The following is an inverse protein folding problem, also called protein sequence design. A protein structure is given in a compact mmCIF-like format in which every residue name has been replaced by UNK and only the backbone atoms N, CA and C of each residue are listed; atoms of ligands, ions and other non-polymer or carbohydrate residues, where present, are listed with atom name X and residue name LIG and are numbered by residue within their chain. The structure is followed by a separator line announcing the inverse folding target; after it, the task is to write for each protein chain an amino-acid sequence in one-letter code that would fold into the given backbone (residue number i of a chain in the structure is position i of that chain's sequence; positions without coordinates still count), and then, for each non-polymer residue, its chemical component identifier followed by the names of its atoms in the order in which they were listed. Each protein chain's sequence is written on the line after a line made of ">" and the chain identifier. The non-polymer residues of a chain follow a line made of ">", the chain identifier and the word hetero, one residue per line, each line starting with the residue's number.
data_IF_131545898120
#
_entry.id   IF_131545898120
#
_cell.length_a   1.000
_cell.length_b   1.000
_cell.length_c   1.000
_cell.angle_alpha   90.00
_cell.angle_beta   90.00
_cell.angle_gamma   90.00
#
_symmetry.space_group_name_H-M   'P 1'
#
loop_
_entity.id
_entity.type
_entity.pdbx_description
1 polymer ?
#
# COMPACT_ATOMS: atom_id res chain seq x y z
N UNK A 1 57.73 -60.13 -0.91
CA UNK A 1 58.25 -60.56 -1.74
C UNK A 1 57.09 -60.90 -3.25
N UNK A 2 56.86 -60.42 -4.00
CA UNK A 2 56.14 -60.79 -5.42
C UNK A 2 54.88 -61.81 -5.19
N UNK A 3 54.11 -61.47 -6.27
CA UNK A 3 53.89 -60.88 -7.33
C UNK A 3 52.33 -61.35 -7.74
N UNK A 4 51.59 -60.30 -8.73
CA UNK A 4 50.66 -60.60 -9.77
C UNK A 4 49.51 -60.32 -9.98
N UNK A 5 49.58 -58.88 -10.68
CA UNK A 5 49.18 -58.96 -12.02
C UNK A 5 47.84 -58.90 -12.26
N UNK A 6 47.28 -57.83 -13.02
CA UNK A 6 46.85 -57.28 -14.49
C UNK A 6 45.36 -58.13 -14.51
N UNK A 7 44.35 -57.66 -14.86
CA UNK A 7 43.97 -56.39 -15.68
C UNK A 7 42.32 -55.66 -15.57
N UNK A 8 42.03 -54.69 -16.19
CA UNK A 8 41.06 -53.95 -16.98
C UNK A 8 39.56 -54.27 -17.18
N UNK A 9 38.98 -53.21 -16.98
CA UNK A 9 37.62 -52.52 -17.33
C UNK A 9 36.49 -52.45 -16.65
N UNK A 10 36.27 -51.22 -16.34
CA UNK A 10 35.39 -49.96 -17.08
C UNK A 10 34.00 -50.30 -16.55
N UNK A 11 33.25 -49.09 -16.27
CA UNK A 11 32.16 -48.69 -15.87
C UNK A 11 32.14 -47.48 -15.41
N UNK A 12 32.33 -45.98 -15.48
CA UNK A 12 31.18 -45.14 -16.50
C UNK A 12 30.62 -44.40 -15.41
N UNK A 13 31.18 -43.02 -15.38
CA UNK A 13 30.74 -41.97 -14.69
C UNK A 13 29.33 -41.63 -15.39
N UNK A 14 28.71 -41.70 -14.35
CA UNK A 14 27.32 -41.33 -15.03
C UNK A 14 27.30 -39.67 -14.66
N UNK A 15 27.31 -38.93 -15.45
CA UNK A 15 27.07 -37.33 -15.28
C UNK A 15 25.62 -37.33 -15.46
N UNK A 16 25.09 -37.03 -13.97
CA UNK A 16 23.95 -35.87 -13.63
C UNK A 16 23.77 -34.89 -14.56
N UNK A 17 23.61 -34.72 -15.73
CA UNK A 17 23.01 -33.74 -16.43
C UNK A 17 21.77 -33.35 -15.96
N UNK A 18 21.30 -32.99 -14.54
CA UNK A 18 20.09 -32.24 -14.50
C UNK A 18 19.55 -31.09 -15.18
N UNK A 19 19.22 -31.17 -16.89
CA UNK A 19 18.71 -30.48 -17.44
C UNK A 19 17.80 -29.42 -16.30
N UNK A 20 18.22 -28.10 -15.66
CA UNK A 20 17.40 -27.18 -15.30
C UNK A 20 17.23 -26.63 -15.80
N UNK A 21 15.58 -26.75 -16.39
CA UNK A 21 14.62 -26.10 -17.43
C UNK A 21 14.41 -24.86 -15.73
N UNK A 22 15.55 -23.88 -16.45
CA UNK A 22 15.30 -22.09 -15.65
C UNK A 22 14.26 -21.98 -16.71
N UNK A 23 12.68 -22.14 -16.08
CA UNK A 23 11.51 -21.46 -16.15
C UNK A 23 11.42 -20.42 -16.14
N UNK A 24 11.79 -19.11 -16.85
CA UNK A 24 11.98 -18.05 -16.45
C UNK A 24 10.49 -17.79 -15.07
N UNK A 25 11.13 -17.16 -14.47
CA UNK A 25 10.50 -16.77 -13.38
C UNK A 25 9.61 -15.55 -14.06
N UNK A 26 8.62 -15.25 -14.51
CA UNK A 26 8.54 -14.10 -14.79
C UNK A 26 8.05 -13.38 -13.90
N UNK A 27 9.16 -13.07 -13.05
CA UNK A 27 8.82 -12.01 -11.62
C UNK A 27 7.70 -10.55 -12.34
N UNK A 28 7.75 -9.77 -11.24
CA UNK A 28 6.75 -9.02 -12.24
C UNK A 28 7.52 -7.91 -12.64
N UNK A 29 7.40 -7.07 -13.06
CA UNK A 29 9.18 -6.10 -14.45
C UNK A 29 8.46 -4.90 -13.40
N UNK A 30 9.25 -5.35 -12.52
CA UNK A 30 9.71 -3.85 -11.50
C UNK A 30 10.24 -2.80 -12.23
N UNK A 31 9.97 -1.79 -12.88
CA UNK A 31 10.71 -0.88 -13.87
C UNK A 31 10.73 0.44 -13.40
N UNK A 32 12.19 0.98 -13.81
CA UNK A 32 12.87 2.20 -12.75
C UNK A 32 12.54 3.43 -13.92
N UNK A 33 12.49 2.93 -15.33
CA UNK A 33 12.27 3.81 -16.55
C UNK A 33 11.25 3.45 -17.00
N UNK A 34 10.60 4.72 -18.08
CA UNK A 34 9.93 4.12 -19.47
C UNK A 34 10.46 3.17 -20.31
N UNK A 35 11.25 3.49 -20.60
CA UNK A 35 12.45 3.04 -21.76
C UNK A 35 12.29 1.60 -21.66
N UNK A 36 12.33 1.13 -20.40
CA UNK A 36 12.53 -0.35 -20.25
C UNK A 36 10.95 -1.38 -19.76
N UNK A 37 9.57 -0.08 -20.59
CA UNK A 37 8.66 -0.72 -20.69
C UNK A 37 8.64 -1.76 -22.04
N UNK A 38 8.26 -2.74 -22.16
CA UNK A 38 8.58 -4.04 -23.47
C UNK A 38 7.93 -3.18 -24.47
N UNK A 39 8.26 -3.08 -25.25
CA UNK A 39 7.88 -2.50 -26.60
C UNK A 39 6.74 -3.28 -27.42
N UNK A 40 6.97 -4.38 -27.18
CA UNK A 40 6.36 -5.50 -27.94
C UNK A 40 5.31 -6.95 -26.75
N UNK A 41 4.88 -5.58 -25.33
CA UNK A 41 4.01 -6.10 -24.20
C UNK A 41 3.30 -6.54 -24.79
N UNK A 42 2.40 -7.50 -24.08
CA UNK A 42 1.16 -8.11 -24.29
C UNK A 42 0.00 -6.24 -23.49
N UNK A 43 -1.08 -5.91 -24.60
CA UNK A 43 -1.27 -4.48 -23.86
C UNK A 43 -2.17 -4.58 -22.88
N UNK A 44 -2.04 -3.46 -22.04
CA UNK A 44 -2.31 -3.59 -20.36
C UNK A 44 -3.89 -3.69 -20.90
N UNK A 45 -4.66 -4.08 -19.82
CA UNK A 45 -6.07 -3.83 -19.78
C UNK A 45 -6.34 -2.65 -19.10
N UNK A 46 -5.55 -2.74 -17.87
CA UNK A 46 -5.89 -1.35 -17.03
C UNK A 46 -4.50 -0.68 -16.86
N UNK A 47 -4.28 0.54 -16.56
CA UNK A 47 -3.40 1.51 -16.61
C UNK A 47 -4.24 2.18 -15.33
N UNK A 48 -3.32 2.21 -13.80
CA UNK A 48 -3.09 2.34 -12.36
C UNK A 48 -2.33 3.65 -12.47
N UNK A 49 -2.97 4.94 -12.28
CA UNK A 49 -1.81 6.17 -12.16
C UNK A 49 -1.86 6.42 -10.68
N UNK A 50 -0.68 6.71 -10.38
CA UNK A 50 -0.08 6.34 -8.88
C UNK A 50 -0.38 4.97 -7.84
N UNK A 51 0.68 5.01 -7.11
CA UNK A 51 0.21 3.83 -5.97
C UNK A 51 -0.14 4.34 -4.76
N UNK A 52 -0.06 5.12 -4.17
CA UNK A 52 -0.79 5.57 -3.29
C UNK A 52 -2.51 4.67 -2.87
N UNK A 53 -2.68 4.73 -1.70
CA UNK A 53 -3.87 3.91 -0.76
C UNK A 53 -4.84 3.77 -1.70
N UNK A 54 -5.68 4.19 -2.93
CA UNK A 54 -6.19 3.73 -4.16
C UNK A 54 -5.61 3.15 -5.14
N UNK A 55 -4.44 3.65 -5.51
CA UNK A 55 -4.32 3.28 -6.42
C UNK A 55 -3.23 1.41 -6.21
N UNK A 56 -2.74 1.57 -5.87
CA UNK A 56 -2.29 -0.05 -5.05
C UNK A 56 -2.89 -0.93 -4.42
N UNK A 57 -4.13 -0.68 -3.91
CA UNK A 57 -5.08 -1.46 -3.56
C UNK A 57 -5.77 -1.72 -5.38
N UNK A 58 -6.57 -1.16 -6.16
CA UNK A 58 -6.92 -1.12 -7.60
C UNK A 58 -5.66 -2.05 -8.20
N UNK A 59 -4.75 -2.20 -8.63
CA UNK A 59 -3.28 -2.53 -8.93
C UNK A 59 -3.46 -3.96 -9.01
N UNK A 60 -3.89 -4.24 -6.95
CA UNK A 60 -3.51 -5.23 -6.45
C UNK A 60 -4.12 -6.35 -6.46
N UNK A 61 -5.74 -5.73 -6.47
CA UNK A 61 -6.85 -6.83 -6.38
C UNK A 61 -7.18 -6.81 -7.78
N UNK A 62 -6.68 -6.00 -9.22
CA UNK A 62 -7.25 -6.08 -10.49
C UNK A 62 -6.15 -7.50 -11.14
N UNK A 63 -4.95 -7.31 -10.88
CA UNK A 63 -3.80 -8.20 -11.11
C UNK A 63 -4.26 -9.63 -10.26
N UNK A 64 -5.20 -10.07 -9.37
CA UNK A 64 -5.44 -11.51 -8.85
C UNK A 64 -5.95 -12.24 -9.85
N UNK A 65 -6.84 -11.57 -10.90
CA UNK A 65 -6.82 -12.63 -11.82
C UNK A 65 -5.66 -12.49 -13.12
N UNK A 66 -5.23 -13.59 -13.54
CA UNK A 66 -4.29 -13.87 -14.03
C UNK A 66 -4.37 -13.51 -15.82
N UNK A 67 -5.75 -13.10 -16.24
CA UNK A 67 -6.18 -12.82 -17.52
C UNK A 67 -5.89 -11.10 -17.35
N UNK A 68 -6.27 -10.39 -16.13
CA UNK A 68 -6.05 -9.00 -16.43
C UNK A 68 -4.76 -8.85 -16.71
N UNK A 69 -3.81 -7.86 -17.71
CA UNK A 69 -2.76 -7.22 -17.45
C UNK A 69 -2.92 -5.78 -16.89
N UNK A 70 -2.33 -5.52 -15.87
CA UNK A 70 -2.47 -4.04 -15.54
C UNK A 70 -0.94 -3.39 -15.20
N UNK A 71 -1.13 -2.16 -15.43
CA UNK A 71 0.50 -1.28 -15.68
C UNK A 71 0.05 -0.72 -14.75
N UNK A 72 0.82 -0.09 -12.97
CA UNK A 72 0.76 0.14 -12.49
C UNK A 72 1.93 1.55 -12.36
N UNK A 73 1.83 3.31 -12.35
CA UNK A 73 2.71 3.71 -12.77
C UNK A 73 3.08 5.03 -11.38
N UNK A 74 3.48 5.22 -11.01
CA UNK A 74 4.10 5.65 -9.73
C UNK A 74 5.47 7.08 -10.11
N UNK A 75 5.25 8.02 -9.71
CA UNK A 75 5.91 9.00 -10.25
C UNK A 75 6.87 9.18 -8.86
N UNK A 76 7.19 8.74 -7.71
CA UNK A 76 7.90 8.09 -6.73
C UNK A 76 8.78 7.32 -6.75
N UNK A 77 9.91 7.08 -6.19
CA UNK A 77 10.99 6.26 -6.52
C UNK A 77 10.45 4.93 -5.75
N UNK A 78 10.80 3.70 -5.38
CA UNK A 78 10.59 2.50 -4.63
C UNK A 78 10.66 2.82 -2.71
N UNK A 79 9.83 2.38 -2.31
CA UNK A 79 10.55 2.57 -0.78
C UNK A 79 11.15 1.26 -0.58
N UNK A 80 11.17 0.70 -1.03
CA UNK A 80 12.24 -0.17 -0.05
C UNK A 80 14.05 -0.02 0.37
N UNK A 81 14.19 -0.39 1.64
CA UNK A 81 15.68 -0.22 1.96
C UNK A 81 15.83 1.31 2.48
N UNK A 82 14.30 1.92 2.44
CA UNK A 82 14.14 3.45 3.50
C UNK A 82 14.18 3.06 4.82
N UNK A 83 14.76 2.84 5.35
CA UNK A 83 14.48 3.13 6.99
C UNK A 83 13.86 4.38 7.76
N UNK A 84 13.88 5.75 7.15
CA UNK A 84 13.08 6.66 7.89
C UNK A 84 11.00 6.44 7.25
N UNK A 85 11.03 5.85 6.49
CA UNK A 85 9.61 4.82 6.27
C UNK A 85 9.17 3.91 6.97
N UNK A 86 10.17 3.10 6.45
CA UNK A 86 10.22 1.79 7.25
C UNK A 86 9.69 1.60 8.84
N UNK A 87 10.47 2.37 9.56
CA UNK A 87 10.98 2.74 11.00
C UNK A 87 9.60 3.12 11.17
N UNK A 88 8.23 2.64 12.61
CA UNK A 88 7.60 3.73 12.76
C UNK A 88 7.96 5.04 13.70
N UNK A 89 8.92 4.75 14.67
CA UNK A 89 9.50 6.01 15.13
C UNK A 89 10.00 7.21 14.29
N UNK A 90 10.36 7.09 13.20
CA UNK A 90 10.66 7.97 12.08
C UNK A 90 9.52 8.73 11.30
N UNK A 91 8.31 8.52 11.74
CA UNK A 91 6.96 8.58 10.84
C UNK A 91 7.16 10.41 10.53
N UNK A 92 7.56 11.19 11.96
CA UNK A 92 7.91 12.57 11.63
C UNK A 92 8.90 13.42 10.48
N UNK A 93 9.70 12.44 10.68
CA UNK A 93 11.26 12.49 9.72
C UNK A 93 11.37 12.00 8.61
N UNK A 94 10.01 11.69 7.80
CA UNK A 94 10.28 10.84 6.52
C UNK A 94 11.83 12.17 5.90
N UNK A 95 12.48 11.62 4.60
CA UNK A 95 12.96 12.76 3.86
C UNK A 95 12.31 13.12 2.97
N UNK A 96 12.53 14.89 2.50
CA UNK A 96 11.83 15.79 1.38
C UNK A 96 11.38 14.87 0.34
N UNK A 97 13.10 14.32 0.16
CA UNK A 97 12.69 13.31 -1.32
C UNK A 97 11.62 12.43 -1.49
N UNK A 98 11.17 11.95 -0.65
CA UNK A 98 9.80 11.38 -0.70
C UNK A 98 8.31 12.59 -0.41
N UNK A 99 8.64 13.53 -0.91
CA UNK A 99 7.72 14.30 -0.62
C UNK A 99 7.34 14.81 -1.82
N UNK A 100 6.42 15.27 -2.22
CA UNK A 100 5.85 16.15 -3.22
C UNK A 100 6.39 17.96 -3.23
N UNK A 101 6.60 18.11 -1.83
CA UNK A 101 6.89 19.28 -1.43
C UNK A 101 6.21 20.36 -1.80
N UNK A 102 4.63 20.18 -1.92
CA UNK A 102 3.79 20.98 -1.98
C UNK A 102 3.33 21.83 -0.97
N UNK A 103 3.08 23.27 -1.38
CA UNK A 103 2.56 24.62 0.01
C UNK A 103 0.77 24.85 -0.85
N UNK A 104 0.59 25.00 -0.13
CA UNK A 104 -1.10 25.92 0.06
C UNK A 104 -0.53 27.55 -0.98
N UNK A 105 -1.32 27.62 -1.67
CA UNK A 105 -2.09 29.77 -1.64
C UNK A 105 -1.64 29.89 -0.65
N UNK A 106 -1.36 31.72 -0.66
CA UNK A 106 -1.56 32.51 0.64
C UNK A 106 -3.29 32.37 1.11
N UNK A 107 -3.11 31.86 1.75
CA UNK A 107 -4.60 31.55 2.95
C UNK A 107 -5.14 32.95 3.58
N UNK A 108 -5.97 33.81 3.16
CA UNK A 108 -6.56 35.50 4.09
C UNK A 108 -6.63 34.90 5.26
N UNK A 109 -7.60 33.87 5.60
CA UNK A 109 -7.65 33.81 7.08
C UNK A 109 -6.77 33.14 7.93
N UNK A 110 -5.71 32.75 7.50
CA UNK A 110 -4.19 32.76 8.11
C UNK A 110 -3.67 33.94 8.02
N UNK A 111 -3.94 35.24 7.80
CA UNK A 111 -3.50 36.14 8.09
C UNK A 111 -1.90 36.19 6.67
N UNK A 112 -2.63 35.64 5.85
CA UNK A 112 -1.72 35.34 4.16
C UNK A 112 -0.59 34.51 4.57
N UNK A 113 -0.72 33.71 5.47
CA UNK A 113 0.58 32.56 5.52
C UNK A 113 0.23 31.46 4.73
N UNK A 114 1.05 30.81 3.87
CA UNK A 114 0.88 29.75 2.68
C UNK A 114 1.40 28.69 4.25
N UNK A 115 0.74 27.46 3.72
CA UNK A 115 0.90 26.22 4.72
C UNK A 115 1.87 25.37 4.08
N UNK A 116 2.56 24.51 4.50
CA UNK A 116 3.21 23.15 4.02
C UNK A 116 1.73 22.27 3.75
N UNK A 117 1.91 21.44 2.72
CA UNK A 117 0.67 20.51 2.40
C UNK A 117 1.71 18.96 1.87
N UNK A 118 1.68 18.25 2.94
CA UNK A 118 2.78 16.87 2.74
C UNK A 118 2.27 16.34 1.73
N UNK A 119 2.43 15.16 1.11
CA UNK A 119 1.91 14.28 0.07
C UNK A 119 3.28 13.48 -0.62
N UNK A 120 2.72 11.95 -0.20
CA UNK A 120 3.76 11.13 -0.71
C UNK A 120 4.08 11.30 -2.30
N UNK A 121 5.28 10.75 -2.38
CA UNK A 121 6.16 10.89 -3.94
C UNK A 121 6.91 9.96 -3.57
N UNK A 122 6.50 8.05 -3.75
CA UNK A 122 7.06 7.21 -3.12
C UNK A 122 6.17 6.00 -3.94
N UNK A 123 6.41 5.16 -3.72
CA UNK A 123 5.87 3.98 -3.79
C UNK A 123 4.81 3.74 -2.53
N UNK A 124 3.58 3.82 -3.02
CA UNK A 124 2.56 3.70 -1.67
C UNK A 124 2.44 4.78 -1.42
N UNK A 125 2.88 5.81 -1.88
CA UNK A 125 2.45 7.04 -1.80
C UNK A 125 2.31 8.02 0.07
N UNK A 126 0.82 8.66 -0.22
CA UNK A 126 0.82 9.29 1.19
C UNK A 126 0.82 7.70 2.61
N UNK A 127 0.77 6.93 2.58
CA UNK A 127 0.57 5.91 3.61
C UNK A 127 2.24 5.53 3.78
N UNK A 128 3.08 5.81 2.90
CA UNK A 128 4.52 5.50 3.33
C UNK A 128 5.50 6.20 4.17
N UNK A 129 4.75 7.80 4.02
CA UNK A 129 5.01 8.82 4.82
C UNK A 129 4.02 9.86 5.99
N UNK A 130 2.85 9.01 6.38
CA UNK A 130 2.16 9.39 7.18
C UNK A 130 2.55 9.22 8.99
N UNK A 131 1.49 9.27 9.41
CA UNK A 131 1.83 9.59 10.98
C UNK A 131 1.11 8.11 11.37
N UNK A 132 0.76 7.04 10.59
CA UNK A 132 0.64 6.05 10.67
C UNK A 132 -1.20 5.17 11.50
N UNK A 133 -1.71 6.78 12.36
CA UNK A 133 -2.44 6.24 12.79
C UNK A 133 -3.73 5.72 12.16
N UNK A 134 -4.52 4.76 12.57
CA UNK A 134 -5.19 3.51 11.90
C UNK A 134 -6.44 3.56 12.64
N UNK A 135 -7.70 4.75 11.98
CA UNK A 135 -9.02 4.54 12.24
C UNK A 135 -9.84 4.72 10.95
N UNK A 136 -11.03 4.19 11.60
CA UNK A 136 -12.02 3.94 10.18
C UNK A 136 -13.05 5.34 10.50
N UNK A 137 -13.05 6.15 11.10
CA UNK A 137 -14.44 7.29 11.62
C UNK A 137 -15.79 6.88 12.05
N UNK A 138 -16.58 7.63 12.10
CA UNK A 138 -18.12 7.02 13.01
C UNK A 138 -18.98 6.28 11.97
N UNK A 139 -20.10 5.54 12.17
CA UNK A 139 -21.09 4.67 11.27
C UNK A 139 -21.24 5.79 10.51
N UNK A 140 -21.72 7.66 11.52
CA UNK A 140 -22.63 8.14 10.37
C UNK A 140 -22.08 8.81 9.33
N UNK A 141 -20.45 8.91 9.43
CA UNK A 141 -20.22 8.92 8.17
C UNK A 141 -20.27 8.62 7.09
N UNK A 142 -20.38 7.52 7.28
CA UNK A 142 -20.64 6.36 6.18
C UNK A 142 -21.78 6.50 5.75
N UNK A 143 -22.89 6.48 6.98
CA UNK A 143 -24.51 6.35 6.47
C UNK A 143 -24.88 7.83 5.87
N UNK A 144 -23.99 8.98 6.15
CA UNK A 144 -23.96 10.31 5.54
C UNK A 144 -23.64 10.22 3.93
N UNK A 145 -22.79 9.56 3.66
CA UNK A 145 -21.91 9.01 2.23
C UNK A 145 -22.88 8.12 1.58
N UNK A 146 -23.61 7.43 2.05
CA UNK A 146 -24.68 7.00 1.86
C UNK A 146 -25.91 7.51 1.30
N UNK A 147 -26.10 8.30 2.13
CA UNK A 147 -27.36 9.20 1.94
C UNK A 147 -27.02 10.44 0.86
N UNK A 148 -25.92 11.32 0.78
CA UNK A 148 -25.63 12.42 0.38
C UNK A 148 -25.37 11.53 -1.51
N UNK A 149 -25.04 9.99 -1.64
CA UNK A 149 -24.54 9.73 -2.93
C UNK A 149 -26.01 8.60 -3.81
N UNK A 150 -26.87 8.17 -2.61
CA UNK A 150 -27.77 7.64 -2.50
C UNK A 150 -27.75 5.74 -2.99
N UNK A 151 -25.82 5.79 -2.56
CA UNK A 151 -25.77 4.16 -2.83
C UNK A 151 -25.83 3.70 -1.24
N UNK A 152 -25.37 2.84 -0.96
CA UNK A 152 -26.27 2.44 0.72
C UNK A 152 -24.81 1.42 0.26
N UNK A 153 -24.10 0.89 -0.31
CA UNK A 153 -22.65 0.45 -0.92
C UNK A 153 -21.91 1.01 0.28
N UNK A 154 -22.09 2.69 0.38
CA UNK A 154 -21.46 3.13 1.37
C UNK A 154 -21.47 3.25 2.85
N UNK A 155 -22.98 2.63 3.15
CA UNK A 155 -23.58 2.49 4.28
C UNK A 155 -22.26 1.68 5.31
N UNK A 156 -22.38 2.29 6.74
CA UNK A 156 -21.49 1.71 7.67
C UNK A 156 -21.45 -0.13 7.71
N UNK A 157 -22.62 0.07 7.52
CA UNK A 157 -23.44 -1.84 7.86
C UNK A 157 -22.15 -2.52 6.32
N UNK A 158 -22.70 -2.11 5.05
CA UNK A 158 -21.43 -2.57 3.72
C UNK A 158 -20.67 -2.29 3.57
N UNK A 159 -19.93 -1.04 4.02
CA UNK A 159 -18.35 -1.16 4.20
C UNK A 159 -17.72 -2.29 4.96
N UNK A 160 -18.39 -2.41 5.79
CA UNK A 160 -17.40 -3.50 6.70
C UNK A 160 -16.86 -4.53 5.99
N UNK A 161 -17.28 -5.35 4.98
CA UNK A 161 -16.70 -6.04 4.45
C UNK A 161 -15.18 -6.23 3.86
N UNK A 162 -15.35 -4.65 3.35
CA UNK A 162 -14.07 -3.95 2.85
C UNK A 162 -12.81 -3.72 3.63
N UNK A 163 -13.56 -3.20 4.97
CA UNK A 163 -12.75 -2.78 5.80
C UNK A 163 -11.96 -4.40 6.52
N UNK A 164 -12.78 -6.00 6.55
CA UNK A 164 -12.35 -6.71 7.04
C UNK A 164 -11.37 -7.21 5.61
N UNK A 165 -11.91 -7.22 4.69
CA UNK A 165 -10.34 -7.39 4.26
C UNK A 165 -9.30 -6.20 3.39
N UNK A 166 -9.38 -5.20 4.32
CA UNK A 166 -7.88 -4.33 4.23
C UNK A 166 -7.39 -4.73 5.70
N UNK A 167 -7.88 -4.54 6.40
CA UNK A 167 -7.07 -5.21 8.42
C UNK A 167 -6.79 -6.08 8.82
N UNK A 168 -5.84 -6.14 8.77
CA UNK A 168 -4.68 -7.78 9.17
C UNK A 168 -4.32 -7.17 10.98
N UNK A 169 -5.18 -7.09 11.73
CA UNK A 169 -4.93 -7.18 12.99
C UNK A 169 -4.20 -7.95 13.89
N UNK A 170 -2.84 -6.91 14.09
CA UNK A 170 -1.72 -7.96 15.00
C UNK A 170 -1.91 -7.83 16.44
N UNK A 171 -0.80 -8.79 17.11
CA UNK A 171 -0.71 -8.51 18.55
C UNK A 171 0.72 -7.46 18.04
N UNK A 172 0.69 -6.60 19.00
CA UNK A 172 1.98 -5.51 19.39
C UNK A 172 3.52 -6.56 19.41
N UNK A 173 4.12 -6.02 18.76
CA UNK A 173 5.81 -7.00 19.08
C UNK A 173 6.07 -7.07 19.89
N UNK A 174 6.21 -6.17 20.72
CA UNK A 174 6.75 -6.47 22.20
C UNK A 174 6.04 -7.67 23.04
N UNK A 175 4.82 -8.31 22.92
CA UNK A 175 3.70 -9.13 23.04
C UNK A 175 3.64 -8.74 24.79
N UNK A 176 3.11 -7.65 24.69
CA UNK A 176 2.80 -7.17 26.06
C UNK A 176 1.03 -7.60 25.92
N UNK A 177 0.57 -7.15 27.17
CA UNK A 177 -0.66 -7.39 27.90
C UNK A 177 -1.06 -6.46 26.94
N UNK A 178 -2.17 -6.31 26.49
CA UNK A 178 -3.30 -5.29 25.60
C UNK A 178 -4.81 -5.66 26.27
N UNK A 179 -5.09 -6.66 27.24
CA UNK A 179 -6.13 -6.75 27.34
C UNK A 179 -7.07 -5.21 28.33
N UNK A 180 -8.05 -4.51 28.03
CA UNK A 180 -8.95 -4.04 28.01
C UNK A 180 -8.43 -2.47 27.07
N UNK A 181 -7.47 -2.77 26.29
CA UNK A 181 -7.17 -1.46 25.37
C UNK A 181 -8.03 -1.52 24.06
N UNK A 182 -8.14 -2.20 23.40
CA UNK A 182 -9.38 -2.80 22.32
C UNK A 182 -10.37 -3.32 22.46
N UNK A 183 -11.33 -3.57 21.53
CA UNK A 183 -12.26 -4.80 21.19
C UNK A 183 -12.09 -5.70 19.90
N UNK A 184 -11.53 -7.10 20.43
CA UNK A 184 -10.97 -7.64 19.73
C UNK A 184 -12.22 -8.13 18.53
N UNK A 185 -13.68 -8.11 19.16
CA UNK A 185 -14.60 -7.90 17.92
C UNK A 185 -14.95 -7.70 16.97
N UNK A 186 -14.57 -6.10 16.90
CA UNK A 186 -14.20 -5.23 16.18
C UNK A 186 -13.27 -5.36 14.76
N UNK A 187 -12.27 -6.25 14.90
CA UNK A 187 -11.29 -6.39 13.94
C UNK A 187 -11.11 -7.75 13.39
N UNK A 188 -10.31 -7.50 12.23
CA UNK A 188 -10.09 -8.99 10.98
C UNK A 188 -8.68 -9.22 11.46
N UNK A 189 -8.09 -10.13 11.21
CA UNK A 189 -6.98 -11.06 11.23
C UNK A 189 -6.31 -11.58 9.85
N UNK A 190 -6.78 -11.17 8.68
CA UNK A 190 -6.79 -11.81 7.30
C UNK A 190 -6.67 -10.67 6.27
N UNK A 191 -6.67 -9.42 6.66
CA UNK A 191 -6.28 -8.87 5.27
C UNK A 191 -4.74 -8.13 5.09
N UNK A 192 -4.63 -7.19 4.47
CA UNK A 192 -3.90 -6.58 3.37
C UNK A 192 -2.48 -5.90 4.95
N UNK A 193 -3.52 -5.01 5.20
CA UNK A 193 -2.57 -3.98 6.26
C UNK A 193 -2.62 -4.09 7.39
N UNK A 194 -1.50 -4.79 8.01
CA UNK A 194 -1.14 -5.14 9.65
C UNK A 194 -2.34 -3.70 10.06
N UNK A 195 -2.75 -3.98 11.56
CA UNK A 195 -2.62 -2.77 12.27
C UNK A 195 -2.59 -3.21 13.63
N UNK A 196 -1.84 -2.52 14.98
CA UNK A 196 -1.82 -3.21 16.18
C UNK A 196 -1.70 -1.43 16.94
N UNK A 197 -2.07 -2.34 18.17
CA UNK A 197 -2.03 -1.59 19.34
C UNK A 197 0.04 -1.08 19.72
N UNK A 198 0.04 0.53 20.02
CA UNK A 198 1.71 0.37 20.47
C UNK A 198 2.26 -0.76 21.13
N UNK A 199 3.96 -0.62 20.73
CA UNK A 199 4.40 -1.46 21.36
C UNK A 199 4.81 -1.28 23.08
N UNK A 200 4.98 0.11 23.24
CA UNK A 200 5.29 -0.06 24.72
C UNK A 200 3.73 -0.02 25.75
N UNK A 201 3.98 -0.55 26.91
CA UNK A 201 2.80 -0.43 27.72
C UNK A 201 2.15 1.06 28.26
N UNK A 202 1.18 1.34 28.90
CA UNK A 202 0.63 1.58 28.97
C UNK A 202 1.36 2.71 30.46
N UNK A 203 2.05 4.23 30.04
CA UNK A 203 2.23 4.71 30.43
C UNK A 203 1.86 5.77 31.94
N UNK A 204 2.58 6.28 33.01
CA UNK A 204 2.05 7.23 33.69
C UNK A 204 1.30 8.04 33.16
N UNK A 205 1.42 9.07 32.22
CA UNK A 205 0.67 9.87 30.67
C UNK A 205 -0.50 9.09 30.81
N UNK A 206 -0.51 7.73 30.41
CA UNK A 206 -1.73 7.39 29.62
C UNK A 206 -2.69 7.41 30.86
N UNK A 207 -2.47 6.51 31.95
CA UNK A 207 -2.89 6.52 33.16
C UNK A 207 -3.07 7.81 33.55
N UNK A 208 -2.84 9.02 33.75
CA UNK A 208 -2.91 9.97 34.59
C UNK A 208 -4.30 10.50 33.69
N UNK A 209 -3.69 10.39 32.24
CA UNK A 209 -5.28 10.85 31.07
C UNK A 209 -6.46 10.42 31.12
N UNK A 210 -6.44 9.01 31.50
CA UNK A 210 -7.52 8.32 31.61
C UNK A 210 -8.02 8.79 32.86
N UNK A 211 -7.11 8.64 34.02
CA UNK A 211 -8.05 8.97 35.37
C UNK A 211 -8.31 10.49 35.23
N UNK A 212 -7.71 11.75 34.96
CA UNK A 212 -8.44 12.88 34.47
C UNK A 212 -9.68 13.08 33.71
N UNK A 213 -9.74 12.07 32.47
CA UNK A 213 -11.33 12.15 31.64
C UNK A 213 -12.21 11.88 32.86
N UNK A 214 -11.76 11.06 33.94
CA UNK A 214 -12.89 10.51 34.97
C UNK A 214 -13.58 11.42 35.67
N UNK A 215 -13.13 12.54 35.48
CA UNK A 215 -13.81 14.00 36.49
C UNK A 215 -13.97 14.91 35.65
N UNK A 216 -14.31 13.62 34.84
CA UNK A 216 -15.71 14.95 33.81
C UNK A 216 -16.61 14.36 32.89
N UNK A 217 -18.03 14.59 32.91
CA UNK A 217 -18.74 13.69 31.59
C UNK A 217 -18.27 14.15 30.47
N UNK A 218 -17.86 14.68 29.45
CA UNK A 218 -17.51 14.84 27.97
C UNK A 218 -16.43 13.76 27.46
N UNK A 219 -15.59 13.49 28.75
CA UNK A 219 -14.41 12.51 28.06
C UNK A 219 -15.03 10.98 28.62
N UNK A 220 -15.66 10.32 27.85
CA UNK A 220 -15.79 8.88 28.33
C UNK A 220 -14.60 7.88 28.04
N UNK A 221 -14.26 7.06 28.37
CA UNK A 221 -13.12 5.50 27.98
C UNK A 221 -13.80 4.95 26.88
N UNK A 222 -13.03 4.97 25.79
CA UNK A 222 -13.64 4.59 24.57
C UNK A 222 -12.69 3.11 24.41
N UNK A 223 -13.30 2.24 24.85
CA UNK A 223 -12.48 0.73 24.22
C UNK A 223 -12.18 0.94 22.64
N UNK A 224 -12.82 0.62 22.33
CA UNK A 224 -12.61 1.25 20.41
C UNK A 224 -12.99 1.87 19.65
N UNK A 225 -12.25 3.44 19.56
CA UNK A 225 -12.44 3.76 18.24
C UNK A 225 -12.93 3.64 17.00
N UNK A 226 -12.70 2.60 16.61
CA UNK A 226 -12.98 1.76 15.38
C UNK A 226 -14.52 1.06 15.46
N UNK A 227 -14.81 0.95 16.43
CA UNK A 227 -16.52 -0.01 16.70
C UNK A 227 -17.66 1.50 15.48
N UNK A 228 -17.57 2.23 15.03
CA UNK A 228 -17.82 2.73 14.49
C UNK A 228 -18.48 4.27 15.24
N UNK A 229 -18.12 4.43 16.71
CA UNK A 229 -18.51 5.81 17.57
C UNK A 229 -16.80 5.87 18.21
N UNK A 230 -16.24 7.15 17.42
CA UNK A 230 -14.83 7.23 17.27
C UNK A 230 -15.23 8.14 18.92
N UNK A 231 -15.99 8.65 19.55
CA UNK A 231 -16.12 9.87 20.55
C UNK A 231 -15.53 8.98 21.86
N UNK A 232 -14.44 10.21 22.24
CA UNK A 232 -14.18 9.95 23.95
C UNK A 232 -12.44 9.27 23.52
N UNK A 233 -12.11 8.63 24.76
CA UNK A 233 -10.62 8.53 25.06
C UNK A 233 -10.17 6.87 24.80
N UNK A 234 -9.11 6.58 23.48
CA UNK A 234 -8.88 5.09 23.50
C UNK A 234 -7.66 5.55 23.68
N UNK A 235 -6.97 3.92 23.21
CA UNK A 235 -5.69 3.36 22.67
C UNK A 235 -5.43 3.73 21.48
N UNK A 236 -4.54 4.55 21.02
CA UNK A 236 -3.74 4.77 19.32
C UNK A 236 -4.07 3.39 18.82
N UNK A 237 -4.23 3.01 17.43
CA UNK A 237 -4.24 2.32 17.00
C UNK A 237 -3.40 2.52 15.42
N UNK A 238 -2.54 1.94 15.22
CA UNK A 238 -1.34 2.19 13.77
C UNK A 238 -1.31 1.21 13.04
N UNK A 239 -0.93 1.66 12.06
CA UNK A 239 -1.04 0.53 10.60
C UNK A 239 0.99 0.06 10.93
N UNK A 240 1.10 -0.99 12.02
CA UNK A 240 2.52 -1.18 12.19
C UNK A 240 1.77 -2.80 12.21
N UNK A 241 3.20 -3.62 11.74
CA UNK A 241 2.96 -4.76 11.89
C UNK A 241 4.47 -5.07 12.14
N UNK A 242 4.74 -6.34 12.45
CA UNK A 242 6.48 -7.13 13.04
C UNK A 242 7.48 -5.54 13.61
N UNK A 243 7.15 -4.47 14.00
CA UNK A 243 7.57 -3.53 14.15
C UNK A 243 7.83 -2.68 13.28
N UNK A 244 7.33 -2.88 12.10
CA UNK A 244 7.61 -2.05 10.90
C UNK A 244 6.27 -1.26 10.39
N UNK A 245 6.53 0.01 9.78
CA UNK A 245 5.23 0.64 9.05
C UNK A 245 4.80 -0.45 8.21
N UNK A 246 3.39 -0.66 8.22
CA UNK A 246 2.03 -1.11 6.72
C UNK A 246 1.35 -0.09 6.01
N UNK A 247 2.47 0.04 5.13
CA UNK A 247 1.83 0.73 3.80
C UNK A 247 1.00 -0.02 3.03
N UNK A 248 0.26 1.04 1.96
CA UNK A 248 0.01 0.58 0.75
C UNK A 248 1.00 -0.39 0.07
N UNK A 249 2.13 0.28 0.26
CA UNK A 249 2.96 -0.75 -0.79
C UNK A 249 3.63 -1.64 -0.07
N UNK A 250 3.50 -1.95 0.80
CA UNK A 250 4.02 -3.01 2.42
C UNK A 250 2.29 -4.27 2.18
N UNK A 251 1.06 -3.90 2.32
CA UNK A 251 0.37 -4.44 2.52
C UNK A 251 -0.58 -4.98 0.93
N UNK A 252 -0.46 -4.15 0.27
CA UNK A 252 -1.05 -4.48 -1.50
C UNK A 252 0.18 -5.17 -2.49
N UNK A 253 1.14 -4.13 -2.41
CA UNK A 253 2.21 -4.32 -3.16
C UNK A 253 3.83 -5.17 -2.83
N UNK A 254 3.17 -6.47 -2.10
CA UNK A 254 4.06 -6.85 -1.21
C UNK A 254 4.99 -7.65 -2.32
N UNK A 255 5.89 -8.70 -1.82
CA UNK A 255 6.66 -9.44 -2.38
C UNK A 255 6.04 -10.46 -3.01
N UNK A 256 4.89 -11.20 -2.84
CA UNK A 256 4.04 -12.37 -3.66
C UNK A 256 3.25 -11.61 -4.82
N UNK A 257 2.87 -10.48 -4.42
CA UNK A 257 2.14 -9.37 -5.68
C UNK A 257 3.13 -8.70 -6.35
N UNK A 258 4.04 -8.30 -6.29
CA UNK A 258 5.41 -7.66 -6.60
C UNK A 258 5.90 -9.02 -7.61
N UNK A 259 5.86 -10.32 -7.43
CA UNK A 259 6.13 -11.53 -8.25
C UNK A 259 4.81 -11.92 -9.20
N UNK A 260 3.86 -11.37 -9.47
CA UNK A 260 3.04 -11.69 -10.76
C UNK A 260 3.15 -11.06 -12.20
N UNK A 261 2.92 -11.87 -12.80
CA UNK A 261 3.28 -11.56 -14.60
C UNK A 261 2.41 -10.81 -14.98
N UNK A 262 0.93 -10.87 -14.73
CA UNK A 262 0.22 -9.67 -15.18
C UNK A 262 -0.28 -8.34 -14.65
N UNK A 263 1.23 -8.10 -13.50
CA UNK A 263 1.55 -6.40 -12.78
C UNK A 263 2.87 -5.97 -13.25
N UNK A 264 2.78 -4.85 -13.57
CA UNK A 264 4.05 -4.39 -14.02
C UNK A 264 3.47 -2.79 -13.49
N UNK A 265 4.71 -2.86 -12.75
CA UNK A 265 5.38 -1.13 -11.75
C UNK A 265 6.01 -0.42 -12.03
N UNK A 266 5.65 0.46 -12.64
CA UNK A 266 7.13 1.59 -13.01
C UNK A 266 6.78 2.83 -12.52
N UNK A 267 8.29 2.78 -11.69
CA UNK A 267 8.41 4.13 -10.71
C UNK A 267 9.12 5.26 -11.41
N UNK A 268 9.48 6.08 -10.48
CA UNK A 268 10.12 7.48 -11.27
C UNK A 268 9.73 8.20 -12.74
N UNK A 269 8.33 7.65 -13.04
CA UNK A 269 7.49 7.75 -13.78
C UNK A 269 6.72 8.86 -13.61
N UNK A 270 6.29 9.97 -14.04
CA UNK A 270 5.21 10.95 -14.54
C UNK A 270 4.12 10.29 -15.51
N UNK A 271 2.67 10.39 -15.28
CA UNK A 271 1.77 10.34 -16.22
C UNK A 271 1.22 12.16 -15.92
N UNK A 272 2.02 12.31 -17.10
CA UNK A 272 1.98 13.62 -17.70
C UNK A 272 0.11 14.23 -17.70
N UNK A 273 -0.53 13.58 -18.58
CA UNK A 273 -2.18 13.84 -19.26
C UNK A 273 -2.15 12.74 -19.72
N UNK A 274 -4.19 12.28 -19.29
CA UNK A 274 -4.63 11.45 -19.87
C UNK A 274 -5.14 11.97 -21.38
N UNK A 275 -5.37 10.64 -22.53
CA UNK A 275 -5.85 11.51 -23.52
C UNK A 275 -6.49 9.89 -24.41
N UNK A 276 -7.39 10.64 -25.00
CA UNK A 276 -8.41 9.89 -26.06
C UNK A 276 -8.04 9.12 -26.79
N UNK A 277 -8.61 7.68 -27.13
CA UNK A 277 -8.17 6.89 -27.97
C UNK A 277 -8.84 7.38 -29.14
N UNK A 278 -9.29 8.56 -29.48
CA UNK A 278 -10.09 9.21 -31.29
C UNK A 278 -11.03 8.78 -31.82
N UNK A 279 -11.83 7.95 -30.57
CA UNK A 279 -13.34 7.42 -30.48
C UNK A 279 -14.32 8.63 -29.21
N UNK A 280 -14.62 9.58 -29.63
CA UNK A 280 -15.57 10.40 -28.89
C UNK A 280 -14.58 10.47 -27.70
N UNK A 281 -15.31 10.66 -26.22
CA UNK A 281 -14.74 11.06 -25.15
C UNK A 281 -13.92 9.50 -24.08
N UNK A 282 -13.85 8.72 -25.17
CA UNK A 282 -12.74 7.47 -24.50
C UNK A 282 -11.39 7.82 -24.01
N UNK A 283 -11.44 7.99 -22.77
CA UNK A 283 -10.03 8.27 -22.23
C UNK A 283 -9.51 6.98 -21.88
N UNK A 284 -8.79 6.44 -22.67
CA UNK A 284 -7.70 5.13 -22.45
C UNK A 284 -6.34 5.18 -22.64
N UNK A 285 -5.58 6.28 -22.76
CA UNK A 285 -4.28 6.29 -23.15
C UNK A 285 -4.09 7.11 -21.97
N UNK A 286 -2.17 7.24 -21.54
CA UNK A 286 -1.87 7.77 -20.28
C UNK A 286 -0.85 8.32 -21.35
N UNK A 287 -0.16 9.84 -21.18
CA UNK A 287 1.02 10.19 -21.66
C UNK A 287 2.25 10.21 -20.63
N UNK A 288 3.05 9.49 -20.19
CA UNK A 288 4.17 9.13 -19.32
C UNK A 288 5.79 10.06 -19.24
N UNK A 289 6.02 10.20 -18.56
CA UNK A 289 7.86 11.13 -19.14
C UNK A 289 8.26 10.90 -17.68
N UNK A 290 9.41 10.97 -17.90
CA UNK A 290 10.87 11.22 -16.83
C UNK A 290 11.05 12.91 -16.53
N UNK A 291 10.72 13.37 -15.99
CA UNK A 291 10.71 15.30 -15.65
C UNK A 291 12.51 15.53 -15.57
N UNK A 292 13.43 14.35 -15.41
CA UNK A 292 14.97 14.35 -16.01
C UNK A 292 15.00 14.81 -16.87
N UNK A 293 14.43 13.98 -18.00
CA UNK A 293 14.98 13.39 -19.57
C UNK A 293 14.86 14.13 -20.60
N UNK A 294 13.04 14.68 -20.28
CA UNK A 294 12.41 15.03 -21.10
C UNK A 294 11.77 14.38 -22.07
N UNK A 295 12.04 12.61 -21.99
CA UNK A 295 11.57 12.02 -22.77
C UNK A 295 10.17 12.03 -22.73
N UNK A 296 9.07 11.56 -23.51
CA UNK A 296 7.53 11.47 -23.26
C UNK A 296 7.58 10.07 -24.25
N UNK A 297 6.42 9.06 -23.72
CA UNK A 297 5.90 7.85 -24.10
C UNK A 297 4.09 8.03 -23.97
N UNK A 298 3.53 7.42 -24.75
CA UNK A 298 1.89 6.93 -24.75
C UNK A 298 1.83 5.77 -24.74
N UNK A 299 1.14 5.34 -23.46
CA UNK A 299 0.61 4.07 -23.27
C UNK A 299 -0.50 3.93 -23.33
N UNK A 300 -1.41 2.78 -24.17
CA UNK A 300 -2.75 2.78 -24.22
C UNK A 300 -3.42 1.15 -23.27
N UNK A 301 -4.68 1.73 -22.76
CA UNK A 301 -5.30 0.74 -22.02
C UNK A 301 -6.58 0.43 -22.92
N UNK A 302 -6.28 -1.14 -23.10
CA UNK A 302 -7.59 -1.19 -23.99
C UNK A 302 -8.66 -1.85 -23.32
N UNK A 303 -9.28 -1.90 -21.85
CA UNK A 303 -10.17 -1.51 -21.37
C UNK A 303 -10.23 -0.07 -20.79
N UNK A 304 -11.62 0.47 -21.00
CA UNK A 304 -11.88 1.69 -20.00
C UNK A 304 -12.05 1.54 -18.58
N UNK A 305 -11.92 2.61 -17.80
CA UNK A 305 -12.78 2.59 -16.31
C UNK A 305 -14.30 1.82 -16.51
N UNK A 306 -14.34 0.48 -16.51
CA UNK A 306 -14.84 -0.28 -16.34
C UNK A 306 -15.65 -0.59 -15.31
N UNK A 307 -16.98 -0.12 -14.69
CA UNK A 307 -17.88 -0.08 -13.58
C UNK A 307 -17.42 -2.15 -13.32
N UNK A 308 -17.36 -2.18 -12.42
CA UNK A 308 -17.21 -3.56 -11.79
C UNK A 308 -18.34 -4.60 -12.43
N UNK A 309 -18.23 -5.47 -13.35
CA UNK A 309 -19.49 -6.52 -13.30
C UNK A 309 -20.29 -6.81 -11.81
#
# INVERSE_FOLDING_TARGET
>A
MARSIVSTQSIGLAAFSLLAIQLPLVNAVFLNSASDLPTNATPFDFIVVGSGPGGAVVASRLSENPQINVLLVEAGPSDEGVLEIEIPAFAATAPKTYEWNTTTVPVPSLNGRSVEFRRGHVLGGGSSINGLVYTRGSAELYDGWARMTGDNGWSWENIQRYIRKNEKWMHPNSRRNVSGEFNPAVHTFNGAVSASLGNEPDYLFDRLGLDSAKLQDEFTFNLDMNSGNALGLGFTQWTVGDGQRSSAATGYLNATVKARPNLTILVNTYVTRVLSDGTGKNIRKVEIGDRSTSTVDTVLSHNGWGKPK
#
